data_IF_092511003141
#
_entry.id   IF_092511003141
#
_cell.length_a   1.000
_cell.length_b   1.000
_cell.length_c   1.000
_cell.angle_alpha   90.00
_cell.angle_beta   90.00
_cell.angle_gamma   90.00
#
_symmetry.space_group_name_H-M   'P 1'
#
loop_
_entity.id
_entity.type
_entity.pdbx_description
1 polymer ?
#
# COMPACT_ATOMS: atom_id res chain seq x y z
N UNK A 1 -12.77 -4.85 2.79
CA UNK A 1 -11.94 -6.26 2.45
C UNK A 1 -11.87 -6.68 4.22
N UNK A 2 -12.07 -7.91 4.15
CA UNK A 2 -12.39 -8.64 5.69
C UNK A 2 -10.62 -8.33 6.52
N UNK A 3 -10.75 -8.45 7.36
CA UNK A 3 -9.38 -8.42 8.56
C UNK A 3 -8.83 -9.22 8.18
N UNK A 4 -8.78 -10.45 7.53
CA UNK A 4 -7.47 -11.10 7.15
C UNK A 4 -7.37 -11.29 5.54
N UNK A 5 -7.37 -10.67 4.77
CA UNK A 5 -7.43 -10.32 3.75
C UNK A 5 -6.12 -10.30 3.50
N UNK A 6 -4.99 -10.36 2.79
CA UNK A 6 -3.68 -10.67 2.11
C UNK A 6 -3.18 -9.38 1.69
N UNK A 7 -1.90 -9.48 1.61
CA UNK A 7 -1.77 -7.87 0.57
C UNK A 7 -1.88 -8.37 -0.37
N UNK A 8 -1.50 -9.41 -1.48
CA UNK A 8 -2.09 -10.20 -2.63
C UNK A 8 -3.54 -9.65 -2.86
N UNK A 9 -4.23 -10.25 -2.32
CA UNK A 9 -6.11 -10.13 -2.53
C UNK A 9 -7.03 -8.71 -2.42
N UNK A 10 -5.97 -7.79 -1.99
CA UNK A 10 -6.15 -6.50 -1.56
C UNK A 10 -6.16 -5.70 -2.67
N UNK A 11 -4.76 -6.15 -3.10
CA UNK A 11 -3.91 -5.65 -4.38
C UNK A 11 -5.14 -6.00 -5.79
N UNK A 12 -5.46 -7.51 -5.89
CA UNK A 12 -5.89 -7.88 -6.97
C UNK A 12 -7.36 -7.24 -6.48
N UNK A 13 -8.20 -6.89 -5.86
CA UNK A 13 -9.70 -6.75 -5.95
C UNK A 13 -9.47 -4.86 -6.10
N UNK A 14 -8.35 -4.44 -5.58
CA UNK A 14 -8.65 -2.94 -5.79
C UNK A 14 -7.94 -2.57 -7.67
N UNK A 15 -6.90 -3.62 -8.00
CA UNK A 15 -6.55 -4.20 -9.91
C UNK A 15 -7.76 -4.07 -10.64
N UNK A 16 -8.30 -4.85 -9.95
CA UNK A 16 -9.72 -5.25 -10.47
C UNK A 16 -11.17 -3.85 -10.49
N UNK A 17 -11.08 -3.34 -9.38
CA UNK A 17 -11.91 -1.96 -9.10
C UNK A 17 -11.72 -1.16 -10.17
N UNK A 18 -9.97 -0.93 -10.41
CA UNK A 18 -9.96 0.37 -10.62
C UNK A 18 -9.70 -0.12 -12.53
N UNK A 19 -10.17 -1.33 -13.17
CA UNK A 19 -9.80 -1.51 -14.39
C UNK A 19 -8.44 -1.80 -14.65
N UNK A 20 -7.61 -1.59 -13.76
CA UNK A 20 -6.11 -2.28 -14.14
C UNK A 20 -6.07 -3.68 -14.08
N UNK A 21 -6.87 -4.59 -14.21
CA UNK A 21 -6.56 -5.93 -14.28
C UNK A 21 -5.25 -6.69 -14.73
N UNK A 22 -4.50 -7.43 -13.90
CA UNK A 22 -3.35 -7.76 -14.82
C UNK A 22 -3.51 -8.33 -16.19
N UNK A 23 -2.96 -8.09 -17.27
CA UNK A 23 -2.78 -8.74 -18.10
C UNK A 23 -2.43 -10.39 -17.78
N UNK A 24 -2.86 -11.47 -18.25
CA UNK A 24 -2.33 -12.91 -17.84
C UNK A 24 -1.19 -13.10 -18.25
N UNK A 25 0.00 -13.16 -16.52
CA UNK A 25 1.23 -13.21 -16.37
C UNK A 25 1.94 -12.07 -16.45
N UNK A 26 1.35 -10.43 -15.53
CA UNK A 26 2.05 -9.62 -14.98
C UNK A 26 1.36 -9.45 -13.65
N UNK A 27 1.18 -10.27 -12.93
CA UNK A 27 0.87 -9.93 -11.11
C UNK A 27 2.25 -9.47 -10.62
N UNK A 28 3.23 -9.48 -11.28
CA UNK A 28 4.48 -8.50 -10.77
C UNK A 28 4.70 -6.73 -10.81
N UNK A 29 3.80 -6.70 -11.64
CA UNK A 29 3.84 -4.61 -12.18
C UNK A 29 3.26 -3.85 -11.03
N UNK A 30 2.83 -4.03 -10.02
CA UNK A 30 1.99 -3.62 -9.04
C UNK A 30 2.36 -4.00 -7.52
N UNK A 31 2.51 -3.02 -6.13
CA UNK A 31 2.67 -3.46 -5.25
C UNK A 31 2.07 -3.12 -4.36
N UNK A 32 1.23 -3.66 -3.12
CA UNK A 32 0.64 -2.28 -1.71
C UNK A 32 1.74 -2.78 -1.18
N UNK A 33 1.64 -1.00 -0.78
CA UNK A 33 2.79 -0.40 -0.28
C UNK A 33 2.02 0.61 1.07
N UNK A 34 2.93 0.18 2.55
CA UNK A 34 2.52 0.97 3.49
C UNK A 34 3.69 2.29 3.80
N UNK A 35 2.23 3.14 3.43
CA UNK A 35 3.09 4.41 3.41
C UNK A 35 2.72 5.25 4.79
N UNK A 36 3.93 5.85 5.35
CA UNK A 36 3.64 6.76 6.84
C UNK A 36 3.96 8.04 6.35
N UNK A 37 3.33 9.00 6.30
CA UNK A 37 3.67 10.33 6.06
C UNK A 37 3.16 11.45 6.81
N UNK A 38 3.04 12.27 6.50
CA UNK A 38 2.88 14.09 7.58
C UNK A 38 2.14 15.13 6.99
N UNK A 39 0.86 15.57 7.47
CA UNK A 39 0.89 16.64 6.98
C UNK A 39 1.85 17.96 6.79
N UNK A 40 2.06 18.47 5.81
CA UNK A 40 2.61 19.64 5.56
C UNK A 40 2.28 20.84 5.77
N UNK A 41 2.57 21.79 5.78
CA UNK A 41 2.18 23.48 6.18
C UNK A 41 1.22 23.77 4.62
N UNK A 42 0.17 24.23 4.47
CA UNK A 42 -0.74 24.54 3.14
C UNK A 42 -1.62 23.00 2.85
N UNK A 43 -1.51 22.08 3.93
CA UNK A 43 -2.48 21.04 3.74
C UNK A 43 -2.13 19.75 2.65
N UNK A 44 -0.85 20.09 2.10
CA UNK A 44 0.18 18.83 1.21
C UNK A 44 0.41 17.31 2.52
N UNK A 45 -0.13 16.51 1.25
CA UNK A 45 0.85 15.46 2.21
C UNK A 45 2.12 14.63 2.29
N UNK A 46 3.13 14.74 2.42
CA UNK A 46 4.44 14.50 2.41
C UNK A 46 4.19 12.78 2.67
N UNK A 47 5.41 12.19 1.64
CA UNK A 47 5.87 10.96 2.36
C UNK A 47 7.14 10.78 3.17
N UNK A 48 7.19 10.31 4.40
CA UNK A 48 8.21 9.89 5.01
C UNK A 48 8.93 8.34 4.98
N UNK A 49 8.07 8.03 4.95
CA UNK A 49 8.14 6.17 4.76
C UNK A 49 7.65 5.37 4.34
N UNK A 50 8.16 4.44 3.47
CA UNK A 50 7.27 3.64 2.61
C UNK A 50 8.26 2.23 2.26
N UNK A 51 7.18 1.17 2.08
CA UNK A 51 7.44 0.09 2.43
C UNK A 51 6.35 -0.69 1.59
N UNK A 52 7.10 -1.76 0.76
CA UNK A 52 6.20 -3.06 0.07
C UNK A 52 5.94 -3.71 0.82
N UNK A 53 4.70 -4.70 0.69
CA UNK A 53 4.26 -5.43 2.09
C UNK A 53 4.03 -6.63 0.80
N UNK A 54 4.88 -7.84 1.33
CA UNK A 54 4.79 -9.34 0.73
C UNK A 54 3.01 -9.51 0.66
N UNK A 55 3.30 -10.44 -0.24
CA UNK A 55 2.17 -10.61 -0.21
C UNK A 55 1.11 -12.04 0.27
N UNK A 56 1.67 -12.58 1.34
CA UNK A 56 1.14 -12.95 2.57
C UNK A 56 0.84 -11.92 3.56
N UNK A 57 1.27 -11.08 3.81
CA UNK A 57 1.17 -9.94 5.13
C UNK A 57 -0.23 -9.36 4.79
N UNK A 58 -1.01 -9.36 6.29
CA UNK A 58 -2.37 -9.18 6.22
C UNK A 58 -2.49 -7.26 6.65
N UNK A 59 -2.58 -6.76 5.71
CA UNK A 59 -2.19 -5.27 6.09
C UNK A 59 -3.32 -4.54 7.15
N UNK A 60 -4.53 -4.99 7.23
CA UNK A 60 -5.96 -4.43 8.03
C UNK A 60 -5.15 -4.78 9.70
N UNK A 61 -4.56 -6.49 9.93
CA UNK A 61 -4.27 -6.43 10.99
C UNK A 61 -2.79 -5.60 11.21
N UNK A 62 -2.12 -5.50 10.53
CA UNK A 62 -0.83 -4.76 10.81
C UNK A 62 -1.26 -2.75 11.13
N UNK A 63 -2.53 -2.55 10.36
CA UNK A 63 -3.36 -1.20 10.53
C UNK A 63 -3.63 -1.15 11.96
N UNK A 64 -4.25 -2.53 12.47
CA UNK A 64 -4.70 -2.49 13.77
C UNK A 64 -4.03 -2.43 15.17
N UNK A 65 -3.07 -3.07 14.63
CA UNK A 65 -2.04 -3.38 16.04
C UNK A 65 -0.60 -2.61 15.93
N UNK A 66 -0.46 -2.08 14.90
CA UNK A 66 0.75 -0.75 15.13
C UNK A 66 0.32 0.66 14.11
N UNK A 67 0.04 1.65 15.08
CA UNK A 67 0.02 3.07 15.18
C UNK A 67 1.18 4.05 14.12
N UNK A 68 1.67 4.89 13.09
CA UNK A 68 2.40 5.93 13.43
C UNK A 68 2.70 6.72 14.55
N UNK A 69 3.92 6.66 14.49
CA UNK A 69 4.81 8.50 15.58
C UNK A 69 3.27 8.97 15.51
N UNK A 70 3.42 10.23 16.50
CA UNK A 70 2.38 11.11 16.57
C UNK A 70 2.93 12.44 15.83
N UNK A 71 1.68 12.45 14.89
CA UNK A 71 1.89 13.40 13.85
C UNK A 71 2.00 13.15 12.67
N UNK A 72 2.00 11.95 12.58
CA UNK A 72 2.08 10.71 11.38
C UNK A 72 0.99 10.57 11.00
N UNK A 73 0.54 10.41 9.69
CA UNK A 73 -0.66 9.57 9.32
C UNK A 73 -0.42 8.13 8.39
N UNK A 74 -0.75 7.48 7.93
CA UNK A 74 -0.80 5.70 7.51
C UNK A 74 -1.89 6.06 6.71
N UNK A 75 -1.45 5.56 5.36
CA UNK A 75 -2.22 4.95 4.46
C UNK A 75 -1.77 3.97 3.04
N UNK A 76 -2.81 2.90 2.53
CA UNK A 76 -2.26 1.95 1.61
C UNK A 76 -2.36 2.75 0.58
N UNK A 77 -0.78 2.29 -0.31
CA UNK A 77 -0.60 3.01 -1.79
C UNK A 77 -1.13 1.60 -2.77
N UNK A 78 -1.56 1.60 -4.12
CA UNK A 78 -0.88 0.68 -5.03
C UNK A 78 0.27 1.40 -5.64
N UNK A 79 1.01 0.94 -6.05
CA UNK A 79 2.77 1.70 -7.19
C UNK A 79 2.77 0.27 -7.81
N UNK A 80 3.50 0.95 -8.62
CA UNK A 80 4.56 0.19 -9.59
C UNK A 80 5.64 -0.40 -9.08
N UNK A 81 5.96 -1.51 -9.30
CA UNK A 81 6.90 -2.65 -8.43
C UNK A 81 8.33 -1.75 -8.80
N UNK A 82 8.64 -1.41 -10.09
CA UNK A 82 9.67 -0.83 -10.42
C UNK A 82 9.64 0.85 -9.59
N UNK A 83 9.02 1.31 -9.13
CA UNK A 83 8.92 2.69 -8.81
C UNK A 83 9.44 2.45 -7.40
N UNK A 84 8.80 1.56 -6.57
CA UNK A 84 9.32 1.26 -5.36
C UNK A 84 10.75 0.62 -5.24
N UNK A 85 11.02 -0.24 -6.03
CA UNK A 85 12.45 -0.85 -6.59
C UNK A 85 13.52 0.48 -6.69
N UNK A 86 13.66 1.39 -7.54
CA UNK A 86 14.30 2.45 -7.33
C UNK A 86 14.14 3.59 -6.80
N UNK A 87 13.64 3.33 -5.20
CA UNK A 87 13.86 4.61 -4.63
C UNK A 87 14.39 4.20 -3.16
#
# INVERSE_FOLDING_TARGET
>A
APPRATARQLLLEALERYGLSPEPGLPGGFVLCDVVGRGGPGGGWHVEYLRALGDAEKPLVLQDVWKPKAGCSRRFEIRRREEVERS
#
